data_IF_718516736120
#
_entry.id   IF_718516736120
#
_cell.length_a   1.000
_cell.length_b   1.000
_cell.length_c   1.000
_cell.angle_alpha   90.00
_cell.angle_beta   90.00
_cell.angle_gamma   90.00
#
_symmetry.space_group_name_H-M   'P 1'
#
loop_
_entity.id
_entity.type
_entity.pdbx_description
1 polymer ?
#
# COMPACT_ATOMS: atom_id res chain seq x y z
N UNK A 1 -63.90 -11.78 -7.86
CA UNK A 1 -62.78 -12.65 -6.49
C UNK A 1 -61.33 -12.88 -6.84
N UNK A 2 -61.21 -13.06 -8.44
CA UNK A 2 -59.83 -13.48 -8.19
C UNK A 2 -58.63 -12.60 -8.44
N UNK A 3 -59.49 -11.35 -9.07
CA UNK A 3 -57.89 -10.55 -9.41
C UNK A 3 -57.50 -9.68 -8.46
N UNK A 4 -58.18 -9.56 -7.17
CA UNK A 4 -57.58 -9.54 -5.97
C UNK A 4 -56.53 -10.16 -5.63
N UNK A 5 -56.06 -11.36 -5.54
CA UNK A 5 -54.88 -11.92 -4.88
C UNK A 5 -53.78 -11.90 -5.54
N UNK A 6 -53.67 -11.64 -6.70
CA UNK A 6 -52.78 -11.24 -7.30
C UNK A 6 -51.68 -10.11 -7.39
N UNK A 7 -52.73 -9.09 -6.98
CA UNK A 7 -52.23 -7.61 -6.65
C UNK A 7 -51.63 -7.83 -5.09
N UNK A 8 -52.26 -8.80 -4.67
CA UNK A 8 -51.67 -8.82 -2.74
C UNK A 8 -50.13 -9.84 -3.18
N UNK A 9 -50.08 -10.81 -4.03
CA UNK A 9 -49.17 -11.46 -4.01
C UNK A 9 -47.19 -10.65 -4.69
N UNK A 10 -48.14 -9.77 -5.47
CA UNK A 10 -46.98 -8.82 -6.12
C UNK A 10 -46.61 -7.72 -5.08
N UNK A 11 -47.63 -7.49 -4.28
CA UNK A 11 -47.24 -6.36 -3.00
C UNK A 11 -46.30 -7.25 -1.78
N UNK A 12 -46.59 -8.27 -1.41
CA UNK A 12 -45.63 -8.78 -0.65
C UNK A 12 -44.27 -9.49 -1.31
N UNK A 13 -44.13 -9.95 -2.63
CA UNK A 13 -43.20 -10.34 -3.04
C UNK A 13 -41.96 -8.93 -3.48
N UNK A 14 -42.16 -7.87 -4.10
CA UNK A 14 -41.54 -6.34 -3.32
C UNK A 14 -41.37 -6.05 -2.35
N UNK A 15 -42.13 -6.21 -1.89
CA UNK A 15 -41.54 -6.18 0.02
C UNK A 15 -40.58 -7.11 0.44
N UNK A 16 -40.86 -8.52 -0.22
CA UNK A 16 -39.78 -9.43 0.70
C UNK A 16 -38.54 -9.07 -0.23
N UNK A 17 -38.39 -8.15 -2.06
CA UNK A 17 -37.23 -8.22 -2.45
C UNK A 17 -36.41 -7.02 -1.29
N UNK A 18 -37.09 -5.64 -1.26
CA UNK A 18 -36.74 -4.82 -1.12
C UNK A 18 -36.15 -5.08 0.64
N UNK A 19 -36.43 -6.11 1.28
CA UNK A 19 -35.98 -6.22 2.45
C UNK A 19 -34.70 -6.88 2.79
N UNK A 20 -34.95 -8.08 1.71
CA UNK A 20 -33.50 -9.07 1.42
C UNK A 20 -32.16 -8.18 0.95
N UNK A 21 -33.10 -7.15 -0.16
CA UNK A 21 -31.61 -6.37 -0.52
C UNK A 21 -31.05 -5.12 0.81
N UNK A 22 -31.87 -4.84 1.60
CA UNK A 22 -31.61 -3.93 2.35
C UNK A 22 -30.81 -4.71 3.66
N UNK A 23 -30.91 -5.62 3.67
CA UNK A 23 -30.47 -6.59 4.41
C UNK A 23 -29.14 -7.12 4.24
N UNK A 24 -29.01 -7.20 2.97
CA UNK A 24 -27.82 -7.56 2.04
C UNK A 24 -27.13 -6.35 2.26
N UNK A 25 -27.20 -5.21 2.05
CA UNK A 25 -26.91 -4.00 2.09
C UNK A 25 -25.81 -3.67 3.67
N UNK A 26 -26.87 -3.90 4.31
CA UNK A 26 -26.72 -3.71 6.14
C UNK A 26 -25.73 -4.40 6.14
N UNK A 27 -25.47 -5.99 5.85
CA UNK A 27 -24.70 -6.40 6.34
C UNK A 27 -23.66 -6.69 5.61
N UNK A 28 -23.10 -5.83 4.50
CA UNK A 28 -22.24 -5.67 3.71
C UNK A 28 -21.52 -4.27 4.40
N UNK A 29 -22.03 -3.28 4.70
CA UNK A 29 -21.58 -2.00 5.49
C UNK A 29 -21.15 -2.60 6.96
N UNK A 30 -21.63 -3.54 7.79
CA UNK A 30 -21.52 -3.56 8.91
C UNK A 30 -20.80 -5.24 8.76
N UNK A 31 -19.37 -5.08 8.31
CA UNK A 31 -18.69 -5.90 8.72
C UNK A 31 -18.08 -5.34 10.08
N UNK A 32 -17.75 -6.26 11.27
CA UNK A 32 -16.85 -5.72 12.46
C UNK A 32 -15.56 -5.46 12.17
N UNK A 33 -15.20 -4.35 12.27
CA UNK A 33 -14.05 -4.00 11.65
C UNK A 33 -12.85 -4.99 12.85
N UNK A 34 -12.62 -6.01 11.95
CA UNK A 34 -11.53 -7.07 12.15
C UNK A 34 -10.18 -6.01 13.37
N UNK A 35 -10.01 -5.82 14.63
CA UNK A 35 -9.07 -5.05 15.33
C UNK A 35 -8.00 -4.76 14.04
N UNK A 36 -8.29 -3.63 13.37
CA UNK A 36 -7.31 -3.08 12.00
C UNK A 36 -6.24 -2.26 12.86
N UNK A 37 -5.05 -2.82 13.54
CA UNK A 37 -4.64 -1.50 14.60
C UNK A 37 -4.02 -0.73 13.77
N UNK A 38 -3.82 0.49 14.08
CA UNK A 38 -3.19 1.91 13.38
C UNK A 38 -1.97 1.74 13.51
N UNK A 39 -1.40 0.66 13.53
CA UNK A 39 0.68 0.37 14.00
C UNK A 39 0.86 -0.46 13.19
N UNK A 40 0.15 -1.31 12.18
CA UNK A 40 1.06 -1.94 10.96
C UNK A 40 1.52 -1.11 10.24
N UNK A 41 3.32 -1.70 9.72
CA UNK A 41 4.14 -0.98 9.03
C UNK A 41 4.32 -1.35 7.98
N UNK A 42 4.86 -0.70 6.72
CA UNK A 42 5.33 -0.92 5.46
C UNK A 42 6.40 -0.67 5.15
N UNK A 43 7.25 -1.57 3.91
CA UNK A 43 8.66 -0.51 4.04
C UNK A 43 7.91 0.14 2.48
N UNK A 44 8.50 0.99 1.97
CA UNK A 44 8.66 1.92 0.80
C UNK A 44 9.99 2.61 0.77
N UNK A 45 10.61 2.19 -0.84
CA UNK A 45 11.72 2.83 -0.89
C UNK A 45 11.48 3.50 -2.26
N UNK A 46 12.56 4.73 -2.33
CA UNK A 46 12.80 5.59 -3.65
C UNK A 46 13.82 5.01 -4.40
N UNK A 47 13.75 4.38 -5.50
CA UNK A 47 14.38 3.44 -6.17
C UNK A 47 15.31 4.80 -6.37
N UNK A 48 17.14 4.01 -7.00
CA UNK A 48 18.04 5.54 -7.83
C UNK A 48 17.21 6.04 -8.82
N UNK A 49 16.23 5.68 -9.52
CA UNK A 49 15.97 6.58 -10.81
C UNK A 49 14.38 7.53 -10.09
N UNK A 50 13.80 7.59 -8.85
CA UNK A 50 13.37 7.92 -8.45
C UNK A 50 13.98 9.31 -7.67
N UNK A 51 15.36 8.79 -7.08
CA UNK A 51 16.11 9.97 -6.22
C UNK A 51 16.48 10.64 -7.79
N UNK A 52 16.96 10.18 -8.91
CA UNK A 52 18.10 10.90 -9.79
C UNK A 52 16.94 11.79 -10.66
N UNK A 53 15.45 11.74 -10.11
CA UNK A 53 14.89 12.82 -10.60
C UNK A 53 14.01 13.42 -10.35
N UNK A 54 15.04 13.61 -8.99
CA UNK A 54 13.93 14.67 -7.78
C UNK A 54 12.55 14.18 -7.20
N UNK A 55 12.12 13.02 -7.55
CA UNK A 55 10.92 12.49 -6.80
C UNK A 55 10.40 12.24 -5.49
N UNK A 56 11.72 12.00 -4.23
CA UNK A 56 11.71 11.92 -3.07
C UNK A 56 10.68 12.72 -2.38
N UNK A 57 10.49 14.05 -2.79
CA UNK A 57 9.67 14.87 -2.14
C UNK A 57 7.77 14.56 -2.29
N UNK A 58 8.27 14.03 -3.75
CA UNK A 58 6.48 13.78 -4.18
C UNK A 58 6.27 12.84 -4.23
N UNK A 59 7.28 11.73 -3.58
CA UNK A 59 6.30 10.43 -2.99
C UNK A 59 6.15 10.36 -1.96
N UNK A 60 7.44 11.11 -0.63
CA UNK A 60 6.71 11.39 0.72
C UNK A 60 5.55 12.02 0.69
N UNK A 61 5.81 13.15 0.23
CA UNK A 61 4.03 13.99 0.51
C UNK A 61 3.04 13.02 0.00
N UNK A 62 2.56 12.39 -0.74
CA UNK A 62 1.59 11.63 -1.03
C UNK A 62 1.33 10.54 0.16
N UNK A 63 2.27 9.94 0.92
CA UNK A 63 2.22 9.21 1.69
C UNK A 63 1.77 10.16 3.36
N UNK A 64 2.25 11.34 3.94
CA UNK A 64 1.95 12.16 4.47
C UNK A 64 0.25 12.73 4.23
N UNK A 65 -0.02 13.06 3.21
CA UNK A 65 -0.90 14.08 2.63
C UNK A 65 -2.26 12.67 2.65
N UNK A 66 -2.18 11.64 2.85
CA UNK A 66 -3.01 10.50 3.30
C UNK A 66 -3.33 10.54 4.84
N UNK A 67 -1.99 10.56 5.71
CA UNK A 67 -2.51 10.56 7.30
C UNK A 67 -1.09 9.06 7.61
N UNK A 68 -0.63 8.60 6.40
CA UNK A 68 0.34 7.44 7.34
C UNK A 68 1.34 8.48 8.24
N UNK A 69 2.12 7.60 9.09
CA UNK A 69 3.08 8.43 9.76
C UNK A 69 4.88 7.58 9.20
N UNK A 70 5.34 8.71 9.22
CA UNK A 70 6.82 8.28 8.68
C UNK A 70 7.84 7.86 10.42
N UNK A 71 8.19 6.79 9.66
CA UNK A 71 8.43 6.34 11.41
C UNK A 71 10.18 5.51 11.11
N UNK A 72 10.38 5.87 10.02
CA UNK A 72 11.94 5.80 9.65
C UNK A 72 12.24 5.89 7.96
N UNK A 73 13.62 6.53 8.04
CA UNK A 73 13.84 7.66 6.79
C UNK A 73 15.64 7.20 6.71
N UNK A 74 16.15 6.88 5.95
CA UNK A 74 17.29 7.45 5.17
C UNK A 74 17.79 7.11 3.89
N UNK A 75 19.05 8.02 3.50
CA UNK A 75 19.51 7.99 1.99
C UNK A 75 20.69 7.24 2.62
N UNK A 76 20.61 6.03 1.61
CA UNK A 76 21.76 4.83 1.75
C UNK A 76 21.99 4.47 -0.26
N UNK A 77 23.15 4.00 0.31
CA UNK A 77 23.81 2.94 -1.07
C UNK A 77 24.19 1.90 -0.45
N UNK A 78 23.01 1.00 -0.74
CA UNK A 78 23.46 -0.55 0.11
C UNK A 78 24.62 -1.17 -0.74
N UNK A 79 24.77 -1.83 -0.16
CA UNK A 79 25.56 -3.35 -0.85
C UNK A 79 24.90 -4.41 -1.71
N UNK A 80 25.69 -5.39 -2.71
CA UNK A 80 25.28 -5.35 -3.31
C UNK A 80 24.52 -7.39 -2.64
N UNK A 81 25.25 -7.59 -1.40
CA UNK A 81 24.87 -8.47 -0.87
C UNK A 81 23.52 -8.21 -0.24
N UNK A 82 23.67 -7.17 0.26
CA UNK A 82 22.26 -6.59 0.42
C UNK A 82 21.01 -6.55 -0.19
N UNK A 83 21.03 -5.85 -1.44
CA UNK A 83 20.02 -6.32 -2.47
C UNK A 83 19.92 -7.68 -2.87
N UNK A 84 20.41 -8.58 -3.14
CA UNK A 84 20.75 -9.76 -3.59
C UNK A 84 19.37 -10.54 -2.06
N UNK A 85 19.90 -10.16 -0.97
CA UNK A 85 19.27 -11.08 0.16
C UNK A 85 17.45 -10.35 0.23
N UNK A 86 17.28 -8.76 0.01
CA UNK A 86 16.23 -8.35 -0.15
C UNK A 86 15.18 -8.73 -1.38
N UNK A 87 15.93 -9.00 -2.56
CA UNK A 87 14.92 -9.95 -3.81
C UNK A 87 15.43 -11.48 -3.72
N UNK A 88 15.88 -12.01 -2.53
CA UNK A 88 16.02 -12.98 -2.48
C UNK A 88 14.94 -14.05 -3.52
N UNK A 89 13.60 -13.63 -3.21
CA UNK A 89 12.89 -14.86 -3.89
C UNK A 89 12.20 -14.68 -5.41
N UNK A 90 13.38 -13.14 -6.33
CA UNK A 90 13.14 -13.27 -7.70
C UNK A 90 14.58 -13.68 -7.75
N UNK A 91 15.86 -14.61 -7.08
CA UNK A 91 17.08 -15.35 -7.23
C UNK A 91 16.88 -16.12 -9.06
N UNK A 92 15.93 -16.34 -9.32
CA UNK A 92 15.50 -17.90 -10.63
C UNK A 92 15.32 -16.65 -11.50
N UNK A 93 14.98 -15.43 -11.25
CA UNK A 93 14.03 -14.55 -12.25
C UNK A 93 15.28 -14.45 -13.36
N UNK A 94 14.82 -14.08 -14.67
CA UNK A 94 16.05 -13.72 -15.74
C UNK A 94 15.97 -12.11 -15.36
N UNK A 95 15.26 -11.70 -14.84
CA UNK A 95 15.50 -10.05 -14.46
C UNK A 95 16.34 -10.11 -13.06
N UNK A 96 16.81 -10.82 -12.21
CA UNK A 96 17.30 -10.63 -11.15
C UNK A 96 18.50 -10.18 -10.93
N UNK A 97 19.18 -10.83 -11.83
CA UNK A 97 20.93 -9.89 -11.76
C UNK A 97 20.90 -8.20 -12.53
N UNK A 98 20.16 -8.19 -14.14
CA UNK A 98 19.64 -6.49 -13.89
C UNK A 98 19.26 -5.73 -12.74
N UNK A 99 17.83 -6.21 -12.16
CA UNK A 99 17.57 -5.64 -11.33
C UNK A 99 18.25 -5.14 -9.80
N UNK A 100 19.51 -5.96 -9.25
CA UNK A 100 20.02 -5.81 -8.61
C UNK A 100 21.10 -4.93 -9.02
N UNK A 101 21.39 -4.84 -10.55
CA UNK A 101 22.59 -4.23 -10.77
C UNK A 101 22.20 -2.06 -11.04
N UNK A 102 20.77 -2.11 -11.53
CA UNK A 102 19.99 -1.30 -11.65
C UNK A 102 19.96 -0.56 -10.14
N UNK A 103 19.57 -0.93 -9.05
CA UNK A 103 19.61 -0.54 -7.97
C UNK A 103 20.66 -0.31 -7.35
N UNK A 104 21.92 -0.92 -7.76
CA UNK A 104 23.15 -0.43 -7.18
C UNK A 104 24.00 0.84 -7.82
N UNK A 105 22.73 1.19 -9.08
CA UNK A 105 23.36 2.44 -9.97
C UNK A 105 23.38 3.84 -9.18
N UNK A 106 22.68 3.88 -7.63
CA UNK A 106 22.25 5.33 -7.29
C UNK A 106 21.77 4.86 -5.85
N UNK A 107 21.64 6.31 -5.44
CA UNK A 107 21.35 6.20 -3.70
C UNK A 107 19.90 5.55 -3.80
N UNK A 108 19.62 5.63 -2.46
CA UNK A 108 17.98 4.74 -2.50
C UNK A 108 17.46 5.29 -1.36
N UNK A 109 16.61 6.23 -1.34
CA UNK A 109 15.74 6.78 0.10
C UNK A 109 14.80 5.19 0.71
N UNK A 110 15.02 4.79 1.27
CA UNK A 110 14.79 3.61 2.36
C UNK A 110 13.65 4.65 3.01
N UNK A 111 12.38 4.05 3.28
CA UNK A 111 11.51 4.37 4.81
C UNK A 111 10.77 3.73 5.44
N UNK A 112 10.09 3.80 6.52
CA UNK A 112 8.99 3.32 7.04
C UNK A 112 7.65 3.51 7.29
N UNK A 113 6.80 3.12 7.01
CA UNK A 113 5.49 4.34 7.15
C UNK A 113 4.65 3.32 7.83
N UNK A 114 3.98 4.10 8.64
CA UNK A 114 2.61 3.06 9.98
C UNK A 114 1.30 3.53 9.40
N UNK A 115 0.56 2.95 9.54
CA UNK A 115 -1.27 3.04 9.70
C UNK A 115 -1.46 2.14 9.71
N UNK A 116 -2.89 2.14 9.72
CA UNK A 116 -4.40 1.11 9.33
C UNK A 116 -3.99 0.87 7.74
N UNK A 117 -3.79 -0.61 7.65
CA UNK A 117 -3.47 -1.53 5.96
C UNK A 117 -2.62 -0.46 5.00
N UNK A 118 -1.32 -0.14 6.20
CA UNK A 118 -0.53 0.51 5.37
C UNK A 118 0.43 -0.45 4.04
N UNK A 119 0.40 -1.46 4.48
CA UNK A 119 0.85 -1.98 3.07
C UNK A 119 0.21 -2.42 1.83
N UNK A 120 -1.64 -2.71 2.10
CA UNK A 120 -1.89 -2.72 0.82
C UNK A 120 -2.45 -1.44 0.27
N UNK A 121 -2.68 -0.40 1.36
CA UNK A 121 -2.82 1.29 0.64
C UNK A 121 -1.93 1.80 0.24
N UNK A 122 -0.21 1.23 0.89
CA UNK A 122 0.74 1.64 0.19
C UNK A 122 1.03 1.06 -1.14
N UNK A 123 0.41 -0.12 -1.27
CA UNK A 123 1.00 -0.60 -2.66
C UNK A 123 0.11 -0.12 -3.90
N UNK A 124 -1.56 0.55 -3.15
CA UNK A 124 -2.17 1.06 -3.89
C UNK A 124 -2.02 2.36 -4.36
N UNK A 125 -1.06 3.39 -3.72
CA UNK A 125 -0.59 4.78 -3.90
C UNK A 125 0.64 4.93 -4.20
N UNK A 126 1.51 3.92 -4.74
CA UNK A 126 2.53 2.90 -5.70
C UNK A 126 2.21 3.08 -6.82
N UNK A 127 0.79 2.32 -6.96
CA UNK A 127 0.42 1.66 -8.45
C UNK A 127 1.08 0.24 -9.24
N UNK A 128 0.36 -0.27 -9.99
CA UNK A 128 0.76 -1.36 -10.43
C UNK A 128 1.90 -1.68 -10.90
N UNK A 129 2.86 -2.92 -10.83
CA UNK A 129 4.53 -2.85 -10.62
C UNK A 129 4.66 -2.56 -12.03
N UNK A 130 4.23 -2.98 -13.61
CA UNK A 130 4.30 -2.11 -15.00
C UNK A 130 3.08 -1.19 -14.69
N UNK A 131 4.50 0.03 -14.87
CA UNK A 131 3.52 1.32 -15.01
C UNK A 131 2.33 1.74 -15.53
N UNK A 132 2.39 1.50 -16.90
CA UNK A 132 1.31 1.33 -18.21
C UNK A 132 0.18 0.36 -17.78
N UNK A 133 0.42 -0.23 -16.54
CA UNK A 133 -0.84 -0.40 -15.69
C UNK A 133 -1.67 0.27 -15.11
N UNK A 134 -0.62 1.18 -14.40
CA UNK A 134 -1.18 2.35 -13.40
C UNK A 134 -2.01 3.28 -13.91
N UNK A 135 -3.26 3.39 -13.27
CA UNK A 135 -4.07 4.04 -13.06
C UNK A 135 -3.36 6.20 -12.75
N UNK A 136 -3.49 7.24 -13.71
CA UNK A 136 -3.20 8.16 -13.30
C UNK A 136 -3.60 8.98 -11.87
N UNK A 137 -2.51 9.28 -11.10
CA UNK A 137 -2.83 9.93 -9.88
C UNK A 137 -2.25 8.75 -8.82
N UNK A 138 -1.75 7.62 -8.95
CA UNK A 138 -0.80 7.08 -8.85
C UNK A 138 0.37 7.31 -8.82
N UNK A 139 1.82 7.00 -8.00
CA UNK A 139 2.93 7.17 -8.51
C UNK A 139 3.20 6.96 -9.56
N UNK A 140 3.60 5.90 -10.04
CA UNK A 140 3.83 5.13 -11.14
C UNK A 140 2.87 5.67 -12.47
N UNK A 141 2.06 5.72 -11.94
CA UNK A 141 1.19 6.35 -13.47
C UNK A 141 1.40 7.48 -13.22
N UNK A 142 1.91 8.59 -12.54
CA UNK A 142 2.32 9.62 -12.95
C UNK A 142 3.43 9.95 -13.14
N UNK A 143 4.61 8.70 -12.68
CA UNK A 143 6.12 9.42 -12.92
C UNK A 143 7.11 7.93 -13.50
N UNK A 144 6.26 7.15 -13.90
CA UNK A 144 6.65 6.00 -14.72
C UNK A 144 6.31 5.71 -15.76
N UNK A 145 7.34 4.86 -16.76
CA UNK A 145 6.72 3.92 -18.45
C UNK A 145 7.52 2.88 -17.98
N UNK A 146 8.70 2.59 -18.05
CA UNK A 146 8.71 1.07 -18.25
C UNK A 146 8.52 0.48 -16.44
N UNK A 147 9.17 -0.76 -16.66
CA UNK A 147 8.76 -1.79 -15.58
C UNK A 147 9.76 -2.03 -14.75
N UNK A 148 11.30 -1.52 -15.32
CA UNK A 148 12.55 -1.38 -14.57
C UNK A 148 12.94 -0.30 -14.34
N UNK A 149 12.00 0.85 -14.60
CA UNK A 149 12.39 2.21 -14.16
C UNK A 149 11.12 2.41 -13.41
N UNK A 150 10.55 1.98 -12.44
CA UNK A 150 9.22 2.15 -12.36
C UNK A 150 8.95 2.93 -10.63
N UNK A 151 10.06 3.39 -10.43
CA UNK A 151 10.66 4.59 -9.67
C UNK A 151 10.34 4.41 -8.11
N UNK A 152 9.84 3.37 -7.66
CA UNK A 152 9.63 3.15 -6.36
C UNK A 152 9.58 1.53 -6.13
N UNK A 153 9.34 1.04 -4.71
CA UNK A 153 9.46 -0.14 -3.99
C UNK A 153 8.24 -0.17 -3.05
N UNK A 154 7.31 -1.06 -2.53
CA UNK A 154 6.85 -1.43 -1.48
C UNK A 154 6.53 -2.74 -1.12
N UNK A 155 6.84 -2.76 -0.02
CA UNK A 155 6.19 -4.55 0.61
C UNK A 155 4.74 -5.10 0.10
N UNK A 156 4.98 -6.26 -0.42
CA UNK A 156 3.73 -6.49 -0.71
C UNK A 156 2.88 -7.76 -0.07
N UNK A 157 3.29 -7.61 0.84
CA UNK A 157 2.09 -8.54 2.52
C UNK A 157 3.01 -7.99 3.44
N UNK A 158 2.04 -7.88 4.49
CA UNK A 158 2.48 -7.58 5.99
C UNK A 158 3.86 -8.49 6.43
N UNK A 159 4.09 -9.65 6.14
CA UNK A 159 4.91 -10.39 6.39
C UNK A 159 6.50 -9.82 5.62
N UNK A 160 6.32 -9.28 4.24
CA UNK A 160 6.89 -9.47 3.68
C UNK A 160 7.69 -8.04 4.45
N UNK A 161 6.90 -6.94 4.77
CA UNK A 161 6.83 -5.90 5.49
C UNK A 161 7.99 -6.07 6.48
N UNK A 162 7.66 -6.85 7.66
CA UNK A 162 8.29 -7.12 8.52
C UNK A 162 9.83 -7.81 8.35
N UNK A 163 9.95 -8.92 7.31
CA UNK A 163 11.18 -9.03 6.75
C UNK A 163 11.87 -8.34 6.13
N UNK A 164 11.45 -7.22 5.40
CA UNK A 164 12.34 -5.62 4.94
C UNK A 164 12.34 -4.57 5.42
N UNK A 165 11.92 -4.41 6.60
CA UNK A 165 11.83 -3.61 7.78
C UNK A 165 13.16 -3.91 8.46
N UNK A 166 13.27 -5.07 9.06
CA UNK A 166 14.50 -5.94 9.83
C UNK A 166 15.65 -5.57 9.09
N UNK A 167 15.39 -6.15 7.72
CA UNK A 167 16.61 -5.90 6.94
C UNK A 167 16.87 -4.50 6.52
N UNK A 168 16.19 -3.62 5.92
CA UNK A 168 16.58 -2.51 5.71
C UNK A 168 17.40 -1.37 6.53
N UNK A 169 16.41 -1.64 8.17
CA UNK A 169 16.66 -0.84 9.46
C UNK A 169 16.68 -1.97 10.86
N UNK A 170 18.03 -1.08 11.47
CA UNK A 170 17.71 -1.98 12.99
C UNK A 170 16.81 -0.82 13.78
N UNK A 171 16.16 -1.99 14.93
CA UNK A 171 15.29 -1.44 15.65
C UNK A 171 15.43 -0.01 16.39
N UNK A 172 16.42 0.38 16.46
CA UNK A 172 16.49 2.10 16.72
C UNK A 172 16.46 2.73 15.87
N UNK A 173 16.59 2.59 15.05
CA UNK A 173 16.46 3.48 13.65
C UNK A 173 15.05 3.80 13.79
N UNK A 174 13.85 2.54 14.18
CA UNK A 174 12.89 3.36 14.01
C UNK A 174 11.60 3.83 15.17
N UNK A 175 11.34 5.03 14.82
CA UNK A 175 10.92 5.87 15.50
C UNK A 175 9.54 5.69 16.10
N UNK A 176 9.41 5.72 17.72
CA UNK A 176 8.37 5.47 18.46
C UNK A 176 7.85 6.97 18.75
N UNK A 177 6.71 7.56 17.96
CA UNK A 177 6.21 9.04 18.34
C UNK A 177 4.60 8.76 17.99
N UNK A 178 3.94 9.89 18.49
CA UNK A 178 2.08 9.87 18.17
C UNK A 178 1.94 11.30 17.76
N UNK A 179 1.08 11.32 16.39
CA UNK A 179 1.02 12.12 15.63
C UNK A 179 0.12 13.18 16.17
N UNK A 180 0.17 14.15 16.37
CA UNK A 180 -0.70 15.48 16.87
C UNK A 180 -1.72 14.84 16.11
N UNK A 181 -2.62 14.71 14.92
CA UNK A 181 -3.54 14.58 13.87
C UNK A 181 -4.04 13.12 14.01
N UNK A 182 -3.74 12.14 15.31
CA UNK A 182 -3.85 11.00 15.29
C UNK A 182 -5.52 10.73 15.11
N UNK A 183 -5.49 11.39 16.40
CA UNK A 183 -7.71 11.18 16.56
C UNK A 183 -8.38 12.30 15.68
N UNK A 184 -7.67 12.70 15.03
CA UNK A 184 -8.56 13.29 13.46
C UNK A 184 -8.34 12.48 12.02
N UNK A 185 -7.55 11.23 11.68
CA UNK A 185 -7.26 10.31 11.02
C UNK A 185 -8.08 9.49 11.12
N UNK A 186 -7.95 8.68 12.42
CA UNK A 186 -8.83 7.36 13.04
C UNK A 186 -9.35 7.89 13.60
N UNK A 187 -10.80 7.12 13.73
CA UNK A 187 -11.52 7.01 14.46
C UNK A 187 -11.48 6.31 16.08
N UNK A 188 -11.68 6.43 17.08
CA UNK A 188 -11.53 6.01 17.62
C UNK A 188 -12.63 4.52 18.50
N UNK A 189 -12.37 3.03 18.49
CA UNK A 189 -13.11 2.18 18.47
C UNK A 189 -13.81 2.79 19.80
#
# INVERSE_FOLDING_TARGET
MLKNIWLYILFTAASAILFTVAFQYQSQVIQPQANMSASEQTFIAVKPDGVQRGLVGDIIQRFEKRGYKLVALKLVSPSKAHLEEHYADLSEKPFFKPLVTYMLSGPIVAMVWEGRDAVKTGRTILGATNPLASAPGTIRGDYAIDVGRNVAHGSDAVESAKKEIALWFKPEEVQSWKSAQFDWIYEKP
#
